data_IF_344816183168
#
_entry.id   IF_344816183168
#
_cell.length_a   1.000
_cell.length_b   1.000
_cell.length_c   1.000
_cell.angle_alpha   90.00
_cell.angle_beta   90.00
_cell.angle_gamma   90.00
#
_symmetry.space_group_name_H-M   'P 1'
#
loop_
_entity.id
_entity.type
_entity.pdbx_description
1 polymer ?
#
# COMPACT_ATOMS: atom_id res chain seq x y z
N UNK A 1 -8.76 -8.99 3.61
CA UNK A 1 -8.74 -8.28 4.32
C UNK A 1 -9.58 -8.63 5.52
N UNK A 2 -8.86 -8.50 6.96
CA UNK A 2 -9.90 -8.52 7.85
C UNK A 2 -10.02 -7.18 8.31
N UNK A 3 -9.20 -6.48 8.75
CA UNK A 3 -9.73 -4.63 9.10
C UNK A 3 -8.95 -3.51 7.63
N UNK A 4 -9.78 -3.24 7.17
CA UNK A 4 -9.27 -1.94 6.01
C UNK A 4 -8.83 -0.73 7.12
N UNK A 5 -9.20 -0.56 7.91
CA UNK A 5 -8.83 0.96 8.51
C UNK A 5 -7.64 1.08 9.56
N UNK A 6 -7.05 -0.32 9.87
CA UNK A 6 -6.10 -0.63 10.29
C UNK A 6 -4.73 -0.10 8.89
N UNK A 7 -3.58 0.69 9.79
CA UNK A 7 -2.53 1.11 8.75
C UNK A 7 -1.67 -0.13 8.83
N UNK A 8 -1.18 -0.28 7.38
CA UNK A 8 -0.04 -0.99 7.35
C UNK A 8 1.41 -0.26 7.79
N UNK A 9 2.36 -1.08 8.59
CA UNK A 9 3.31 -0.52 9.08
C UNK A 9 4.75 -1.33 8.65
N UNK A 10 5.61 -0.26 7.73
CA UNK A 10 7.20 -0.90 7.58
C UNK A 10 7.66 -0.70 8.36
N UNK A 11 8.88 -1.68 9.09
CA UNK A 11 10.20 -1.28 9.27
C UNK A 11 11.20 -1.59 8.98
N UNK A 12 12.38 -0.84 8.67
CA UNK A 12 13.12 -1.27 8.25
C UNK A 12 14.42 -1.43 9.26
N UNK A 13 15.64 -2.27 9.00
CA UNK A 13 16.50 -2.73 10.23
C UNK A 13 17.78 -2.89 9.37
N UNK A 14 18.53 -2.98 9.64
CA UNK A 14 20.08 -3.34 9.57
C UNK A 14 20.40 -4.87 9.82
N UNK A 15 20.24 -6.06 9.57
CA UNK A 15 21.13 -6.94 9.44
C UNK A 15 22.75 -7.19 10.00
N UNK A 16 22.51 -7.95 11.11
CA UNK A 16 23.81 -8.02 11.74
C UNK A 16 23.42 -9.62 12.03
N UNK A 17 24.98 -10.20 11.82
CA UNK A 17 25.91 -11.75 11.82
C UNK A 17 25.73 -12.09 13.36
N UNK A 18 26.48 -11.24 14.49
CA UNK A 18 26.54 -11.44 15.25
C UNK A 18 26.03 -10.52 16.46
N UNK A 19 25.51 -9.47 16.21
CA UNK A 19 24.47 -8.85 17.05
C UNK A 19 23.26 -8.75 16.72
N UNK A 20 22.31 -8.13 17.42
CA UNK A 20 20.92 -7.84 17.13
C UNK A 20 20.86 -7.07 16.22
N UNK A 21 19.92 -7.01 15.17
CA UNK A 21 19.25 -5.99 14.34
C UNK A 21 19.26 -4.94 14.62
N UNK A 22 19.75 -3.80 13.73
CA UNK A 22 19.70 -2.20 14.46
C UNK A 22 18.40 -1.69 13.98
N UNK A 23 17.71 -0.66 13.94
CA UNK A 23 16.43 -0.03 13.78
C UNK A 23 16.59 0.86 12.75
N UNK A 24 16.26 1.05 11.53
CA UNK A 24 16.75 2.03 10.30
C UNK A 24 15.74 2.78 10.14
N UNK A 25 14.51 2.88 10.86
CA UNK A 25 13.52 3.70 10.63
C UNK A 25 12.00 2.81 10.80
N UNK A 26 10.82 3.52 10.48
CA UNK A 26 9.28 3.09 10.44
C UNK A 26 8.53 4.36 9.30
N UNK A 27 7.68 3.65 8.92
CA UNK A 27 6.67 4.03 8.00
C UNK A 27 5.19 3.39 7.98
N UNK A 28 4.03 3.99 7.77
CA UNK A 28 2.51 3.56 7.98
C UNK A 28 2.40 4.48 6.48
N UNK A 29 1.15 3.68 6.62
CA UNK A 29 0.15 4.17 5.11
C UNK A 29 -1.21 3.07 5.32
N UNK A 30 -2.37 3.95 4.87
CA UNK A 30 -3.80 3.86 4.57
C UNK A 30 -4.02 3.09 3.25
N UNK A 31 -4.44 1.71 3.49
CA UNK A 31 -4.75 1.30 2.15
C UNK A 31 -6.35 1.14 2.03
N UNK A 32 -7.06 2.19 2.77
CA UNK A 32 -8.44 2.71 2.47
C UNK A 32 -9.00 3.39 0.90
N UNK A 33 -7.86 4.15 0.64
CA UNK A 33 -7.99 5.09 -0.38
C UNK A 33 -8.35 3.93 -1.51
N UNK A 34 -6.94 2.71 -1.43
CA UNK A 34 -6.85 1.87 -3.08
C UNK A 34 -7.92 1.06 -3.01
N UNK A 35 -8.42 0.69 -1.55
CA UNK A 35 -9.72 -0.65 -1.57
C UNK A 35 -11.16 0.05 -1.80
N UNK A 36 -11.61 1.81 -1.64
CA UNK A 36 -12.22 2.15 -2.07
C UNK A 36 -12.12 2.22 -4.05
N UNK A 37 -11.14 2.27 -4.68
CA UNK A 37 -11.26 2.56 -5.64
C UNK A 37 -11.12 0.86 -6.57
N UNK A 38 -10.43 -0.19 -5.19
CA UNK A 38 -10.86 -1.60 -5.77
C UNK A 38 -12.13 -2.01 -6.54
N UNK A 39 -12.81 -1.69 -5.39
CA UNK A 39 -14.35 -1.67 -5.04
C UNK A 39 -15.22 -1.36 -6.23
N UNK A 40 -14.27 0.04 -6.78
CA UNK A 40 -15.30 0.63 -7.77
C UNK A 40 -15.69 -0.06 -9.45
N UNK A 41 -17.09 -0.34 -10.00
CA UNK A 41 -16.77 -0.61 -11.50
C UNK A 41 -16.11 0.07 -12.66
N UNK A 42 -14.79 -0.08 -12.17
CA UNK A 42 -13.36 0.86 -13.30
C UNK A 42 -14.04 0.24 -14.79
N UNK A 43 -14.16 -1.04 -15.27
CA UNK A 43 -14.68 -1.45 -16.46
C UNK A 43 -14.40 0.08 -17.52
N UNK A 44 -14.69 -0.24 -18.78
CA UNK A 44 -14.59 0.75 -19.29
C UNK A 44 -13.85 2.44 -19.75
N UNK A 45 -12.98 1.97 -18.35
CA UNK A 45 -12.21 3.19 -18.42
C UNK A 45 -10.52 2.74 -19.09
N UNK A 46 -10.74 4.23 -20.18
CA UNK A 46 -9.10 4.41 -20.59
C UNK A 46 -8.18 3.67 -19.38
N UNK A 47 -7.10 2.87 -19.92
CA UNK A 47 -5.80 2.43 -19.32
C UNK A 47 -5.38 3.82 -19.15
N UNK A 48 -4.49 3.77 -17.86
CA UNK A 48 -3.97 4.67 -17.16
C UNK A 48 -4.55 6.24 -16.59
N UNK A 49 -5.91 5.66 -16.14
CA UNK A 49 -6.95 6.34 -15.76
C UNK A 49 -6.79 7.06 -14.42
N UNK A 50 -6.42 8.07 -14.01
CA UNK A 50 -5.96 8.16 -12.44
C UNK A 50 -7.25 8.51 -12.12
N UNK A 51 -7.65 7.68 -10.93
CA UNK A 51 -8.87 8.17 -9.98
C UNK A 51 -8.61 8.68 -9.14
N UNK A 52 -7.97 8.70 -8.08
CA UNK A 52 -7.60 9.41 -7.03
C UNK A 52 -6.04 9.37 -6.63
N UNK A 53 -6.05 10.64 -5.86
CA UNK A 53 -4.28 10.79 -5.48
C UNK A 53 -4.76 10.82 -3.59
N UNK A 54 -3.23 10.58 -3.48
CA UNK A 54 -3.03 10.86 -1.95
C UNK A 54 -1.69 11.63 -2.13
N UNK A 55 -2.04 12.65 -1.27
CA UNK A 55 -1.17 14.27 -0.70
C UNK A 55 -0.03 13.60 0.37
N UNK A 56 1.26 13.94 -0.05
CA UNK A 56 1.84 14.48 1.73
C UNK A 56 1.19 15.08 2.31
N UNK A 57 0.85 14.88 3.73
CA UNK A 57 0.48 15.82 5.16
C UNK A 57 1.40 15.70 6.53
N UNK A 58 1.19 16.21 7.12
CA UNK A 58 1.95 16.08 8.57
C UNK A 58 1.55 14.99 9.42
N UNK A 59 0.59 14.00 9.08
CA UNK A 59 0.14 12.78 9.72
C UNK A 59 0.49 11.87 8.78
N UNK A 60 0.92 11.76 7.27
CA UNK A 60 1.24 10.40 6.59
C UNK A 60 2.66 10.32 6.41
N UNK A 61 3.06 9.16 5.74
CA UNK A 61 4.73 8.78 5.52
C UNK A 61 5.12 8.90 4.35
N UNK A 62 3.49 9.96 3.31
CA UNK A 62 4.47 10.06 1.93
C UNK A 62 5.28 10.68 1.46
N UNK A 63 5.97 10.59 0.84
CA UNK A 63 7.25 11.73 0.74
C UNK A 63 6.39 12.70 -0.70
N UNK A 64 5.86 11.72 -1.99
CA UNK A 64 5.74 12.69 -3.04
C UNK A 64 4.19 12.51 -3.44
N UNK A 65 3.29 13.20 -3.81
CA UNK A 65 1.48 12.92 -4.74
C UNK A 65 2.01 11.42 -5.03
N UNK A 66 1.18 10.30 -4.26
CA UNK A 66 0.47 9.01 -4.31
C UNK A 66 -0.82 8.69 -5.53
N UNK A 67 -0.11 8.82 -6.95
CA UNK A 67 -1.69 8.17 -7.53
C UNK A 67 -1.94 6.77 -7.72
N UNK A 68 -3.76 6.46 -7.32
CA UNK A 68 -4.34 5.25 -7.46
C UNK A 68 -4.87 5.37 -8.65
N UNK A 69 -4.17 4.57 -9.86
CA UNK A 69 -4.26 4.84 -11.54
C UNK A 69 -4.88 3.03 -11.72
N UNK A 70 -6.35 3.35 -12.19
CA UNK A 70 -6.39 2.06 -13.54
C UNK A 70 -5.40 1.56 -14.87
N UNK A 71 -5.11 0.74 -14.32
CA UNK A 71 -3.73 -0.04 -16.04
C UNK A 71 -4.06 -1.14 -15.83
N UNK A 72 -4.19 -1.70 -17.03
CA UNK A 72 -3.96 -2.90 -17.59
C UNK A 72 -5.10 -4.12 -16.96
N UNK A 73 -6.37 -3.78 -16.80
CA UNK A 73 -7.40 -4.37 -16.15
C UNK A 73 -7.00 -4.42 -14.34
N UNK A 74 -5.93 -3.35 -13.93
CA UNK A 74 -5.44 -3.72 -12.47
C UNK A 74 -5.80 -2.01 -11.69
N UNK A 75 -6.03 -2.05 -10.10
CA UNK A 75 -5.63 -1.10 -9.84
C UNK A 75 -4.33 -1.11 -9.34
N UNK A 76 -3.74 -0.07 -9.24
CA UNK A 76 -2.45 0.24 -8.81
C UNK A 76 -1.53 1.67 -8.22
N UNK A 77 -1.23 1.26 -7.14
CA UNK A 77 -0.75 2.89 -6.69
C UNK A 77 0.45 2.64 -6.09
N UNK A 78 1.63 3.77 -6.94
CA UNK A 78 3.23 4.11 -6.79
C UNK A 78 2.73 4.93 -4.97
N UNK A 79 4.17 4.12 -4.54
CA UNK A 79 4.16 5.36 -3.10
C UNK A 79 5.34 5.37 -2.81
N UNK A 80 6.29 6.77 -2.43
CA UNK A 80 7.32 6.83 -2.00
C UNK A 80 6.87 7.14 -0.63
N UNK A 81 7.55 6.47 0.71
CA UNK A 81 7.45 6.71 1.99
C UNK A 81 8.65 7.46 2.84
N UNK A 82 8.62 8.12 3.27
CA UNK A 82 9.58 9.07 4.08
C UNK A 82 9.68 8.32 5.60
N UNK A 83 10.98 7.55 5.47
CA UNK A 83 11.18 7.30 7.03
C UNK A 83 10.68 8.11 8.11
N UNK A 84 10.19 7.68 9.55
CA UNK A 84 10.30 8.49 10.77
C UNK A 84 11.44 7.77 11.25
N UNK A 85 11.73 8.34 12.72
CA UNK A 85 12.93 7.90 13.53
C UNK A 85 14.54 7.58 13.43
N UNK A 86 14.96 7.97 11.68
CA UNK A 86 16.00 7.78 11.49
C UNK A 86 16.22 9.04 10.90
N UNK A 87 17.95 9.52 10.67
CA UNK A 87 18.34 10.42 9.93
C UNK A 87 17.59 10.92 8.97
N UNK A 88 18.14 9.57 7.81
CA UNK A 88 17.27 9.86 5.95
C UNK A 88 16.88 8.50 5.98
N UNK A 89 16.50 8.67 4.33
CA UNK A 89 15.44 7.06 4.07
C UNK A 89 14.47 7.14 3.54
N UNK A 90 14.28 6.51 2.17
CA UNK A 90 12.88 6.65 1.87
C UNK A 90 12.87 4.99 1.47
N UNK A 91 11.32 4.44 0.92
CA UNK A 91 10.92 3.30 0.65
C UNK A 91 10.37 3.44 -0.78
N UNK A 92 10.44 2.89 -1.66
CA UNK A 92 9.72 2.97 -3.03
C UNK A 92 8.67 1.82 -2.90
N UNK A 93 7.57 1.39 -2.82
CA UNK A 93 6.64 0.71 -3.30
C UNK A 93 5.61 0.56 -3.95
N UNK A 94 4.85 -0.87 -4.31
CA UNK A 94 3.50 -0.42 -5.44
C UNK A 94 2.96 -1.57 -4.75
N UNK A 95 1.31 -1.12 -4.46
CA UNK A 95 0.23 -1.82 -4.27
C UNK A 95 -0.22 -1.89 -5.43
N UNK A 96 -0.72 -3.42 -4.84
CA UNK A 96 -1.86 -4.53 -6.30
C UNK A 96 -2.53 -4.75 -5.89
N UNK A 97 -4.27 -4.94 -6.28
CA UNK A 97 -4.95 -5.80 -6.03
C UNK A 97 -4.67 -7.24 -6.62
N UNK A 98 -5.18 -8.08 -5.76
CA UNK A 98 -5.45 -9.83 -6.50
C UNK A 98 -6.56 -10.17 -5.76
N UNK A 99 -7.42 -10.48 -6.47
CA UNK A 99 -8.69 -11.54 -5.84
C UNK A 99 -8.78 -12.95 -5.80
N UNK A 100 -8.24 -13.23 -4.73
CA UNK A 100 -8.22 -14.67 -4.11
C UNK A 100 -9.69 -15.34 -4.52
N UNK A 101 -9.63 -16.74 -5.51
CA UNK A 101 -11.12 -17.23 -5.35
C UNK A 101 -11.92 -18.13 -3.93
N UNK A 102 -12.60 -17.54 -3.39
CA UNK A 102 -13.00 -18.24 -2.42
C UNK A 102 -12.62 -19.85 -2.49
N UNK A 103 -12.21 -20.61 -1.48
CA UNK A 103 -12.75 -21.99 -1.76
C UNK A 103 -14.36 -22.54 -1.47
N UNK A 104 -14.79 -23.76 -2.01
CA UNK A 104 -16.23 -23.74 -2.20
C UNK A 104 -16.39 -24.06 -1.03
N UNK A 105 -16.82 -23.55 -0.03
CA UNK A 105 -17.85 -23.53 1.23
C UNK A 105 -18.09 -25.35 0.66
N UNK A 106 -17.58 -26.32 1.33
CA UNK A 106 -18.78 -27.73 1.70
C UNK A 106 -20.20 -27.21 2.12
N UNK A 107 -21.02 -27.08 1.59
CA UNK A 107 -22.40 -27.00 1.75
C UNK A 107 -22.26 -28.76 2.09
N UNK A 108 -22.05 -29.17 3.37
CA UNK A 108 -22.18 -30.22 4.03
C UNK A 108 -24.15 -30.39 4.08
N UNK A 109 -24.53 -30.80 3.15
CA UNK A 109 -25.82 -31.59 3.80
C UNK A 109 -26.91 -31.24 4.76
#
# INVERSE_FOLDING_TARGET
ITDPDEPVKLFVYDHDTFTPDDKMGDAEFDIKPFLEVVKMNLEGLPDGTIITKVKPNRQNCIAEESAIIWKDGKVTQNMFLRLRNVESGEIELQLQWIDVPSSPSSQAA
#
